data_IF_665543316382
#
_entry.id   IF_665543316382
#
_cell.length_a   1.000
_cell.length_b   1.000
_cell.length_c   1.000
_cell.angle_alpha   90.00
_cell.angle_beta   90.00
_cell.angle_gamma   90.00
#
_symmetry.space_group_name_H-M   'P 1'
#
loop_
_entity.id
_entity.type
_entity.pdbx_description
1 polymer ?
#
# COMPACT_ATOMS: atom_id res chain seq x y z
N UNK A 1 14.21 -7.03 -17.09
CA UNK A 1 14.24 -7.98 -15.66
C UNK A 1 13.39 -8.55 -14.82
N UNK A 2 12.72 -9.72 -14.82
CA UNK A 2 11.67 -9.73 -14.42
C UNK A 2 11.92 -9.73 -12.51
N UNK A 3 10.86 -8.92 -11.83
CA UNK A 3 11.29 -8.82 -10.19
C UNK A 3 10.90 -10.24 -9.84
N UNK A 4 12.05 -10.04 -9.02
CA UNK A 4 11.97 -11.36 -8.17
C UNK A 4 11.16 -11.18 -7.09
N UNK A 5 10.08 -12.53 -6.63
CA UNK A 5 9.34 -12.01 -5.98
C UNK A 5 9.74 -12.06 -4.73
N UNK A 6 9.04 -11.37 -3.57
CA UNK A 6 9.13 -11.44 -2.11
C UNK A 6 8.79 -12.56 -1.91
N UNK A 7 10.12 -12.90 -0.64
CA UNK A 7 9.72 -13.78 0.09
C UNK A 7 8.52 -13.84 1.09
N UNK A 8 8.50 -14.88 2.05
CA UNK A 8 6.93 -14.73 2.96
C UNK A 8 7.54 -13.78 3.68
N UNK A 9 8.50 -14.30 4.13
CA UNK A 9 9.30 -13.84 5.67
C UNK A 9 9.36 -11.70 5.33
N UNK A 10 9.98 -11.30 3.81
CA UNK A 10 9.34 -9.96 3.70
C UNK A 10 8.50 -9.29 3.96
N UNK A 11 6.81 -10.44 3.42
CA UNK A 11 5.68 -9.90 3.38
C UNK A 11 5.25 -9.61 4.78
N UNK A 12 5.48 -10.60 6.04
CA UNK A 12 5.40 -10.52 7.28
C UNK A 12 5.99 -9.16 7.85
N UNK A 13 7.45 -9.13 7.43
CA UNK A 13 8.44 -7.81 8.12
C UNK A 13 8.31 -6.81 7.33
N UNK A 14 7.72 -6.27 6.34
CA UNK A 14 6.62 -5.50 5.96
C UNK A 14 5.71 -4.76 6.31
N UNK A 15 4.60 -6.43 6.71
CA UNK A 15 3.12 -5.61 7.84
C UNK A 15 3.36 -5.25 8.58
N UNK A 16 4.51 -6.16 9.67
CA UNK A 16 4.85 -5.11 11.30
C UNK A 16 5.02 -3.58 11.18
N UNK A 17 6.21 -3.57 9.89
CA UNK A 17 6.61 -2.31 10.14
C UNK A 17 5.41 -1.33 9.94
N UNK A 18 5.01 -1.76 8.59
CA UNK A 18 3.53 -0.51 8.52
C UNK A 18 2.45 -0.58 10.03
N UNK A 19 2.81 -1.66 10.59
CA UNK A 19 1.71 -1.51 11.67
C UNK A 19 2.23 -1.14 12.73
N UNK A 20 3.73 -1.07 13.06
CA UNK A 20 4.30 -0.72 13.48
C UNK A 20 4.08 1.30 13.98
N UNK A 21 4.28 1.78 12.33
CA UNK A 21 4.05 3.11 12.92
C UNK A 21 2.59 3.46 12.68
N UNK A 22 2.15 2.54 12.06
CA UNK A 22 0.66 2.97 12.25
C UNK A 22 -0.03 2.90 13.99
N UNK A 23 0.54 2.18 14.67
CA UNK A 23 0.08 2.07 16.08
C UNK A 23 1.41 3.55 16.64
N UNK A 24 2.18 3.67 16.37
CA UNK A 24 3.02 4.97 16.51
C UNK A 24 2.36 6.51 16.43
N UNK A 25 1.50 6.25 15.41
CA UNK A 25 1.14 7.57 14.57
C UNK A 25 -0.64 7.92 15.51
N UNK A 26 -0.80 6.62 15.88
CA UNK A 26 -2.59 6.80 16.56
C UNK A 26 -2.90 7.02 17.66
N UNK A 27 -1.72 8.26 18.18
CA UNK A 27 -2.14 8.68 18.87
C UNK A 27 -1.64 10.65 18.59
N UNK A 28 -1.12 10.78 17.25
CA UNK A 28 -0.53 11.50 16.83
C UNK A 28 -1.75 12.99 16.73
N UNK A 29 -1.27 14.01 17.05
CA UNK A 29 -2.45 14.93 17.25
C UNK A 29 -2.32 15.56 15.64
N UNK A 30 -1.41 15.12 14.78
CA UNK A 30 -2.01 15.33 13.06
C UNK A 30 -2.59 14.69 12.81
N UNK A 31 -3.34 13.57 13.40
CA UNK A 31 -4.19 12.47 12.48
C UNK A 31 -5.92 13.65 12.39
N UNK A 32 -6.24 14.61 13.57
CA UNK A 32 -7.25 15.14 13.55
C UNK A 32 -8.39 13.67 13.99
N UNK A 33 -9.38 13.51 13.31
CA UNK A 33 -10.39 12.06 13.57
C UNK A 33 -10.42 11.15 13.05
N UNK A 34 -9.00 10.95 12.29
CA UNK A 34 -8.32 9.63 11.91
C UNK A 34 -7.84 8.45 12.59
N UNK A 35 -7.55 7.32 12.23
CA UNK A 35 -7.15 6.41 12.95
C UNK A 35 -5.75 6.45 13.29
N UNK A 36 -4.89 6.74 11.58
CA UNK A 36 -3.82 7.05 12.20
C UNK A 36 -3.26 8.26 10.95
N UNK A 37 -2.38 8.75 10.73
CA UNK A 37 -1.07 8.79 9.53
C UNK A 37 -0.90 7.63 8.69
N UNK A 38 -1.58 8.37 7.59
CA UNK A 38 -1.25 6.90 6.33
C UNK A 38 -0.56 7.87 5.48
N UNK A 39 0.58 7.04 4.96
CA UNK A 39 1.59 7.56 4.09
C UNK A 39 1.20 7.60 2.62
N UNK A 40 0.11 7.05 2.34
CA UNK A 40 -0.58 7.09 0.57
C UNK A 40 -0.46 6.45 -0.28
N UNK A 41 1.18 6.24 -0.33
CA UNK A 41 1.91 5.11 -0.93
C UNK A 41 2.84 3.98 -0.65
N UNK A 42 2.40 3.37 0.37
CA UNK A 42 2.94 2.57 0.92
C UNK A 42 3.60 1.43 -0.17
N UNK A 43 4.78 0.99 -0.89
CA UNK A 43 5.34 0.66 -1.95
C UNK A 43 6.06 -0.15 -1.68
N UNK A 44 6.95 -0.92 -2.12
CA UNK A 44 8.31 -1.26 -2.70
C UNK A 44 9.07 -0.30 -2.83
N UNK A 45 8.74 0.88 -3.18
CA UNK A 45 9.88 1.48 -3.83
C UNK A 45 10.54 2.44 -2.52
N UNK A 46 9.21 2.61 -1.59
CA UNK A 46 9.20 3.14 -0.49
C UNK A 46 9.76 2.35 0.70
N UNK A 47 9.70 1.25 0.65
CA UNK A 47 10.62 0.32 1.95
C UNK A 47 12.20 -0.01 1.72
N UNK A 48 12.14 0.31 2.69
CA UNK A 48 14.44 -0.34 2.84
C UNK A 48 13.91 -1.81 3.06
N UNK A 49 14.85 -2.50 2.66
CA UNK A 49 15.00 -3.84 3.11
C UNK A 49 16.44 -4.03 3.25
N UNK A 50 16.78 -5.41 4.44
CA UNK A 50 18.17 -5.12 4.84
C UNK A 50 18.02 -6.72 5.06
N UNK A 51 18.06 -7.48 3.97
CA UNK A 51 17.96 -9.21 3.69
C UNK A 51 16.81 -9.15 3.40
N UNK A 52 15.80 -10.45 4.58
CA UNK A 52 14.16 -10.21 4.67
C UNK A 52 13.76 -9.66 5.80
N UNK A 53 14.01 -8.63 6.22
CA UNK A 53 13.48 -7.86 7.17
C UNK A 53 13.62 -6.24 6.51
N UNK A 54 11.97 -5.56 6.41
CA UNK A 54 12.31 -4.66 6.32
C UNK A 54 12.46 -3.42 7.41
N UNK A 55 13.40 -2.43 7.36
CA UNK A 55 13.40 -1.97 8.59
C UNK A 55 13.71 -0.16 8.66
N UNK A 56 12.98 0.50 7.17
CA UNK A 56 12.55 1.74 6.82
C UNK A 56 11.48 1.85 6.18
N UNK A 57 10.57 2.96 5.78
CA UNK A 57 9.59 3.55 4.97
C UNK A 57 10.03 4.79 5.12
N UNK A 58 10.17 4.97 3.73
CA UNK A 58 10.54 6.43 2.87
C UNK A 58 9.88 7.54 2.31
N UNK A 59 9.90 8.40 2.04
CA UNK A 59 8.97 9.70 1.48
C UNK A 59 7.99 9.89 1.96
N UNK A 60 7.77 10.22 3.08
CA UNK A 60 6.73 10.88 3.88
C UNK A 60 6.00 12.02 3.43
N UNK A 61 6.36 12.75 2.24
CA UNK A 61 6.78 14.08 1.88
C UNK A 61 5.49 15.05 1.56
N UNK A 62 4.70 13.63 0.18
CA UNK A 62 4.02 14.44 -0.68
C UNK A 62 2.41 14.28 -0.46
N UNK A 63 1.98 12.58 -0.03
CA UNK A 63 0.76 11.74 0.16
C UNK A 63 0.48 11.71 1.60
N UNK A 64 1.77 12.40 2.52
CA UNK A 64 0.92 11.94 4.34
C UNK A 64 -0.21 12.41 4.48
N UNK A 65 -1.58 11.92 4.85
CA UNK A 65 -2.61 12.26 5.00
C UNK A 65 -3.32 11.43 6.38
N UNK A 66 -3.97 12.57 7.07
CA UNK A 66 -4.87 11.16 8.19
C UNK A 66 -5.65 10.78 7.51
N UNK A 67 -6.17 9.20 7.95
CA UNK A 67 -6.51 8.67 7.05
C UNK A 67 -7.09 7.19 8.28
N UNK A 68 -7.98 6.35 7.60
CA UNK A 68 -8.23 4.75 8.37
C UNK A 68 -6.84 3.87 8.05
N UNK A 69 -6.39 2.94 8.58
CA UNK A 69 -5.89 2.13 8.61
C UNK A 69 -5.82 1.01 7.60
N UNK A 70 -7.46 0.94 7.03
CA UNK A 70 -7.24 0.35 5.69
C UNK A 70 -7.00 0.90 4.21
N UNK A 71 -6.61 2.09 4.56
CA UNK A 71 -6.59 2.82 2.98
C UNK A 71 -5.51 2.65 2.49
N UNK A 72 -4.44 2.57 3.90
CA UNK A 72 -3.25 3.03 3.39
C UNK A 72 -2.98 0.97 3.31
N UNK A 73 -3.06 0.26 4.27
CA UNK A 73 -3.07 -0.74 4.80
C UNK A 73 -3.27 -1.72 3.38
N UNK A 74 -4.70 -1.75 2.61
CA UNK A 74 -4.99 -2.46 1.53
C UNK A 74 -4.04 -1.76 0.05
N UNK A 75 -3.40 -0.54 0.20
CA UNK A 75 -2.26 -0.13 -1.02
C UNK A 75 -1.58 -1.48 -0.98
N UNK A 76 -0.61 -1.23 0.41
CA UNK A 76 0.33 -2.30 0.52
C UNK A 76 0.28 -3.25 0.38
N UNK A 77 -1.08 -4.09 0.65
CA UNK A 77 -1.29 -5.46 -0.04
C UNK A 77 -1.42 -5.46 -1.39
N UNK A 78 -2.11 -4.67 -2.21
CA UNK A 78 -1.84 -4.55 -3.60
C UNK A 78 -0.37 -4.35 -4.15
N UNK A 79 0.18 -3.50 -3.30
CA UNK A 79 1.70 -3.59 -4.10
C UNK A 79 2.80 -4.67 -3.94
N UNK A 80 2.84 -5.37 -2.75
CA UNK A 80 3.14 -5.94 -2.00
C UNK A 80 3.00 -7.72 -2.52
N UNK A 81 1.55 -7.69 -2.71
CA UNK A 81 0.71 -9.31 -3.01
C UNK A 81 1.07 -9.27 -4.41
N UNK A 82 1.27 -8.26 -4.86
CA UNK A 82 1.23 -8.60 -6.31
C UNK A 82 -0.12 -8.60 -6.85
N UNK A 83 -1.00 -8.14 -6.63
CA UNK A 83 -2.37 -8.21 -6.99
C UNK A 83 -2.17 -7.27 -8.05
N UNK A 84 -3.29 -8.59 -8.64
CA UNK A 84 -3.80 -7.64 -10.51
C UNK A 84 -2.17 -8.25 -11.63
N UNK A 85 -0.97 -8.55 -10.64
CA UNK A 85 0.14 -8.80 -11.74
C UNK A 85 -0.15 -10.34 -13.01
N UNK A 86 -0.45 -9.87 -13.89
CA UNK A 86 -0.50 -11.18 -14.66
C UNK A 86 0.84 -12.13 -15.04
N UNK A 87 2.10 -11.87 -14.60
CA UNK A 87 2.68 -12.76 -14.59
C UNK A 87 2.92 -13.66 -12.89
N UNK A 88 1.87 -12.87 -12.18
CA UNK A 88 1.63 -13.67 -10.61
C UNK A 88 0.35 -15.07 -11.11
N UNK A 89 0.67 -16.15 -10.52
CA UNK A 89 -0.74 -16.89 -10.71
C UNK A 89 -2.12 -16.45 -9.52
N UNK A 90 -2.95 -16.45 -9.81
CA UNK A 90 -4.14 -15.39 -9.17
C UNK A 90 -3.97 -16.45 -7.69
N UNK A 91 -3.62 -17.74 -7.79
CA UNK A 91 -4.03 -18.43 -5.90
C UNK A 91 -2.50 -17.77 -5.41
N UNK A 92 -1.81 -17.53 -5.96
CA UNK A 92 -0.48 -16.77 -5.05
C UNK A 92 -0.21 -15.74 -4.95
N UNK A 93 -1.11 -14.82 -5.61
CA UNK A 93 -1.40 -13.83 -4.88
C UNK A 93 -2.44 -13.58 -3.85
N UNK A 94 -3.53 -14.35 -3.69
CA UNK A 94 -4.38 -14.65 -3.09
C UNK A 94 -3.69 -15.31 -1.55
N UNK A 95 -2.70 -15.86 -1.43
CA UNK A 95 -2.16 -16.52 -0.92
C UNK A 95 -1.27 -15.43 -0.34
N UNK A 96 -0.69 -14.53 -0.61
CA UNK A 96 0.24 -13.59 -0.22
C UNK A 96 -0.68 -12.74 0.31
N UNK A 97 -1.73 -12.23 -0.21
CA UNK A 97 -2.92 -11.54 0.51
C UNK A 97 -3.01 -11.77 2.02
N UNK A 98 -3.34 -12.83 2.18
CA UNK A 98 -3.84 -13.69 3.17
C UNK A 98 -2.54 -13.49 4.09
N UNK A 99 -1.28 -13.84 4.27
CA UNK A 99 -0.25 -13.92 4.76
C UNK A 99 -0.23 -12.48 5.42
N UNK A 100 -0.40 -11.28 4.21
CA UNK A 100 -0.06 -9.38 5.27
C UNK A 100 -1.59 -9.89 5.83
N UNK A 101 -2.53 -9.91 5.45
CA UNK A 101 -3.92 -9.84 6.50
C UNK A 101 -3.28 -10.45 8.15
N UNK A 102 -2.68 -11.67 8.09
CA UNK A 102 -2.69 -12.73 9.26
C UNK A 102 -1.67 -12.10 10.33
N UNK A 103 -0.45 -10.96 9.36
CA UNK A 103 0.37 -10.30 10.11
C UNK A 103 -0.02 -8.91 10.68
N UNK A 104 -1.45 -8.49 9.86
CA UNK A 104 -1.79 -7.06 10.52
C UNK A 104 -3.34 -7.82 11.61
N UNK A 105 -3.34 -7.62 12.68
CA UNK A 105 -4.39 -7.81 13.40
C UNK A 105 -5.59 -6.84 13.09
N UNK A 106 -6.94 -7.21 12.78
CA UNK A 106 -7.94 -6.45 12.19
C UNK A 106 -8.29 -6.26 10.90
N UNK A 107 -7.01 -6.59 10.30
CA UNK A 107 -7.08 -6.85 8.51
C UNK A 107 -7.78 -7.67 8.39
N UNK A 108 -8.73 -7.99 6.74
CA UNK A 108 -9.29 -9.21 6.39
C UNK A 108 -9.26 -9.36 5.05
N UNK A 109 -9.14 -9.96 3.99
CA UNK A 109 -8.88 -10.02 2.64
C UNK A 109 -10.60 -9.20 2.05
N UNK A 110 -11.40 -9.70 2.81
CA UNK A 110 -12.95 -8.41 2.32
C UNK A 110 -12.93 -7.23 2.94
N UNK A 111 -12.41 -6.33 3.74
CA UNK A 111 -12.05 -5.55 3.97
C UNK A 111 -11.10 -4.61 3.19
N UNK A 112 -9.83 -5.47 2.77
CA UNK A 112 -8.66 -5.23 1.75
C UNK A 112 -9.43 -5.45 0.21
N UNK A 113 -10.15 -6.00 -0.19
CA UNK A 113 -10.85 -6.05 -2.12
C UNK A 113 -12.05 -4.71 -1.75
N UNK A 114 -12.84 -4.57 -0.26
CA UNK A 114 -13.58 -3.59 -0.17
C UNK A 114 -13.02 -2.21 -0.77
N UNK A 115 -12.05 -2.07 0.08
CA UNK A 115 -11.22 -0.72 0.05
C UNK A 115 -10.28 -0.40 -1.12
N UNK A 116 -9.78 -1.38 -2.02
CA UNK A 116 -9.25 -1.45 -3.26
C UNK A 116 -10.66 -1.25 -4.15
N UNK A 117 -12.03 -1.60 -4.21
CA UNK A 117 -12.47 -0.92 -5.31
C UNK A 117 -12.86 0.04 -4.85
N UNK A 118 -12.95 0.82 -3.77
CA UNK A 118 -13.15 2.36 -3.46
C UNK A 118 -12.75 2.98 -3.61
N UNK A 119 -10.85 2.74 -3.38
CA UNK A 119 -10.23 3.46 -4.22
C UNK A 119 -10.22 3.43 -5.54
N UNK A 120 -9.74 2.59 -6.06
CA UNK A 120 -10.11 2.13 -7.84
C UNK A 120 -11.01 3.00 -8.32
N UNK A 121 -12.56 3.39 -7.50
CA UNK A 121 -13.40 4.22 -7.83
C UNK A 121 -13.29 5.85 -7.83
N UNK A 122 -12.38 6.06 -6.69
CA UNK A 122 -11.82 7.41 -6.30
C UNK A 122 -10.89 7.93 -7.47
N UNK A 123 -10.00 7.04 -7.78
CA UNK A 123 -9.23 7.27 -8.52
C UNK A 123 -9.64 7.99 -10.38
N UNK A 124 -10.61 6.97 -10.55
CA UNK A 124 -11.17 7.22 -11.59
C UNK A 124 -12.26 8.70 -11.86
N UNK A 125 -12.84 8.88 -10.86
CA UNK A 125 -13.12 10.36 -10.83
C UNK A 125 -12.51 11.66 -10.40
N UNK A 126 -11.21 11.26 -9.75
CA UNK A 126 -9.97 12.37 -9.75
C UNK A 126 -9.67 12.31 -11.35
N UNK A 127 -9.96 11.68 -12.21
CA UNK A 127 -9.25 11.37 -13.39
C UNK A 127 -10.70 12.04 -14.30
N UNK A 128 -11.42 13.07 -13.89
CA UNK A 128 -12.43 13.76 -14.75
C UNK A 128 -11.79 15.30 -14.73
N UNK A 129 -12.01 16.21 -15.70
CA UNK A 129 -10.87 16.80 -16.21
C UNK A 129 -10.47 17.85 -15.32
N UNK A 130 -9.42 18.22 -14.62
CA UNK A 130 -8.53 19.56 -14.76
C UNK A 130 -7.07 19.58 -14.58
N UNK A 131 -6.73 18.62 -15.21
CA UNK A 131 -5.06 18.53 -15.86
C UNK A 131 -5.36 18.64 -17.18
N UNK A 132 -4.59 20.41 -17.75
CA UNK A 132 -4.31 19.77 -19.45
C UNK A 132 -3.57 18.85 -19.38
N UNK A 133 -3.73 18.11 -20.75
CA UNK A 133 -3.37 16.52 -21.07
C UNK A 133 -1.50 16.92 -21.46
N UNK A 134 -1.33 15.97 -20.35
CA UNK A 134 0.33 15.86 -20.95
C UNK A 134 0.25 14.76 -22.46
N UNK A 135 -0.25 15.50 -23.16
CA UNK A 135 -0.17 15.13 -25.03
C UNK A 135 0.49 16.40 -25.35
N UNK A 136 1.90 16.73 -25.29
CA UNK A 136 2.54 17.59 -25.96
C UNK A 136 4.06 18.17 -25.61
N UNK A 137 4.42 16.87 -25.66
CA UNK A 137 5.85 16.28 -25.50
C UNK A 137 6.35 15.27 -26.09
N UNK A 138 6.21 15.10 -27.58
CA UNK A 138 6.98 14.28 -28.39
C UNK A 138 6.62 14.93 -29.73
N UNK A 139 6.67 15.85 -30.21
CA UNK A 139 6.57 15.84 -31.32
C UNK A 139 7.28 17.61 -31.26
N UNK A 140 8.26 17.49 -31.89
CA UNK A 140 9.43 18.93 -32.05
C UNK A 140 10.81 17.88 -32.28
#
# INVERSE_FOLDING_TARGET
MARRALSNAKLVSVTELFRGYHDATASSPFRNDQEVLCHGDLGLHNTVFRGDTAVAIIDWDADLAPGCRIEDSAHAVWCFADLIEASVPVYEQARRAQLMCAAYPGMTPSAVLTELRARSTRARHHRAPDRPAAVEVFEG
#
